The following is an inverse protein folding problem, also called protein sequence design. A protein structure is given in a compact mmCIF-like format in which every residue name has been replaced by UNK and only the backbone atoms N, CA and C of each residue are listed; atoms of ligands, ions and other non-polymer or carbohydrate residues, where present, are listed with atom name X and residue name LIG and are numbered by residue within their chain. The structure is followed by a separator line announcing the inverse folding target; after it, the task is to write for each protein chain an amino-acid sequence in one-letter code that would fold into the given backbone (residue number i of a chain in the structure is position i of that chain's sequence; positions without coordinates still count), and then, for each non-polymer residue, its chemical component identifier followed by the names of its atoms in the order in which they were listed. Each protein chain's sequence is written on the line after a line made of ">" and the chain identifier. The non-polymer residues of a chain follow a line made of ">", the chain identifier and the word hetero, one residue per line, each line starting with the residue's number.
data_IF_822293697646
#
_entry.id   IF_822293697646
#
_cell.length_a   1.000
_cell.length_b   1.000
_cell.length_c   1.000
_cell.angle_alpha   90.00
_cell.angle_beta   90.00
_cell.angle_gamma   90.00
#
_symmetry.space_group_name_H-M   'P 1'
#
loop_
_entity.id
_entity.type
_entity.pdbx_description
1 polymer ?
#
# COMPACT_ATOMS: atom_id res chain seq x y z
N UNK A 1 -18.43 -25.01 36.49
CA UNK A 1 -18.15 -23.23 36.16
C UNK A 1 -16.96 -22.59 35.67
N UNK A 2 -15.47 -23.57 36.05
CA UNK A 2 -14.56 -23.62 35.44
C UNK A 2 -14.37 -23.88 34.00
N UNK A 3 -14.75 -24.78 33.06
CA UNK A 3 -15.06 -25.39 32.12
C UNK A 3 -15.57 -24.17 30.80
N UNK A 4 -16.69 -23.64 31.63
CA UNK A 4 -17.60 -22.82 31.01
C UNK A 4 -16.33 -21.85 30.58
N UNK A 5 -16.28 -20.67 31.55
CA UNK A 5 -15.58 -19.69 31.54
C UNK A 5 -14.00 -19.65 31.17
N UNK A 6 -13.57 -20.84 30.64
CA UNK A 6 -12.33 -21.29 29.62
C UNK A 6 -12.54 -21.41 28.14
N UNK A 7 -13.92 -21.67 28.04
CA UNK A 7 -14.25 -22.22 26.53
C UNK A 7 -14.75 -20.42 26.43
N UNK A 8 -15.52 -19.62 27.00
CA UNK A 8 -15.66 -18.37 27.46
C UNK A 8 -14.80 -17.55 26.73
N UNK A 9 -13.31 -17.91 27.45
CA UNK A 9 -12.15 -16.84 27.13
C UNK A 9 -11.28 -17.68 25.95
N UNK A 10 -11.74 -18.48 25.59
CA UNK A 10 -10.39 -18.81 24.38
C UNK A 10 -11.34 -18.42 23.20
N UNK A 11 -12.86 -18.12 22.94
CA UNK A 11 -13.65 -18.05 22.37
C UNK A 11 -13.34 -16.40 21.86
N UNK A 12 -13.47 -15.70 23.01
CA UNK A 12 -12.86 -14.15 22.88
C UNK A 12 -11.45 -13.98 22.59
N UNK A 13 -10.33 -14.77 22.86
CA UNK A 13 -9.30 -14.62 22.68
C UNK A 13 -8.88 -15.03 20.95
N UNK A 14 -9.46 -15.65 20.28
CA UNK A 14 -9.43 -15.69 18.93
C UNK A 14 -10.47 -14.48 18.59
N UNK A 15 -11.07 -14.24 18.75
CA UNK A 15 -11.76 -12.79 18.22
C UNK A 15 -10.66 -11.56 18.14
N UNK A 16 -9.66 -11.72 19.45
CA UNK A 16 -9.16 -10.15 19.34
C UNK A 16 -7.39 -10.99 18.28
N UNK A 17 -7.03 -11.99 18.23
CA UNK A 17 -6.34 -12.53 17.29
C UNK A 17 -6.34 -11.96 16.00
N UNK A 18 -7.75 -12.53 15.50
CA UNK A 18 -7.94 -12.04 14.07
C UNK A 18 -8.73 -10.15 13.83
N UNK A 19 -8.48 -9.84 15.46
CA UNK A 19 -8.56 -8.23 14.99
C UNK A 19 -7.77 -7.84 13.65
N UNK A 20 -6.90 -7.88 13.72
CA UNK A 20 -5.95 -6.56 13.02
C UNK A 20 -6.19 -7.52 11.34
N UNK A 21 -6.37 -8.75 11.19
CA UNK A 21 -7.16 -8.95 9.32
C UNK A 21 -8.43 -8.72 9.42
N UNK A 22 -9.28 -8.28 10.31
CA UNK A 22 -10.60 -7.78 10.25
C UNK A 22 -10.41 -6.10 9.59
N UNK A 23 -9.44 -5.37 10.72
CA UNK A 23 -9.43 -4.21 10.26
C UNK A 23 -8.83 -4.19 8.80
N UNK A 24 -7.84 -4.82 8.18
CA UNK A 24 -7.55 -4.97 7.24
C UNK A 24 -8.57 -4.93 5.97
N UNK A 25 -9.21 -5.84 6.27
CA UNK A 25 -10.47 -6.24 5.82
C UNK A 25 -11.16 -5.17 5.02
N UNK A 26 -11.77 -4.06 6.05
CA UNK A 26 -12.67 -3.12 5.64
C UNK A 26 -12.32 -2.09 5.30
N UNK A 27 -10.87 -1.93 5.03
CA UNK A 27 -9.92 -0.92 4.47
C UNK A 27 -9.79 -1.20 2.85
N UNK A 28 -9.98 -2.57 2.64
CA UNK A 28 -9.88 -2.99 0.74
C UNK A 28 -8.32 -2.66 0.80
N UNK A 29 -7.55 -3.38 1.36
CA UNK A 29 -6.18 -3.43 0.83
C UNK A 29 -5.69 -3.95 0.48
N UNK A 30 -5.56 -3.78 -1.02
CA UNK A 30 -4.84 -4.83 -2.17
C UNK A 30 -4.02 -5.58 -1.96
N UNK A 31 -3.52 -5.68 -0.69
CA UNK A 31 -2.33 -6.70 0.36
C UNK A 31 -3.02 -7.39 1.47
N UNK A 32 -4.23 -7.51 1.13
CA UNK A 32 -4.92 -8.12 2.74
C UNK A 32 -4.39 -9.56 3.04
N UNK A 33 -3.64 -10.38 1.98
CA UNK A 33 -3.45 -11.97 1.93
C UNK A 33 -1.79 -11.41 2.75
N UNK A 34 -1.64 -10.27 2.69
CA UNK A 34 0.32 -10.11 3.31
C UNK A 34 -0.10 -9.94 5.03
N UNK A 35 -1.02 -9.43 5.34
CA UNK A 35 -1.30 -9.08 6.88
C UNK A 35 -1.73 -10.02 7.01
N UNK A 36 -2.76 -10.86 6.35
CA UNK A 36 -3.33 -12.11 7.11
C UNK A 36 -2.10 -13.14 7.49
N UNK A 37 -0.99 -12.96 6.41
CA UNK A 37 0.15 -14.43 6.80
C UNK A 37 0.83 -13.82 7.66
N UNK A 38 1.49 -12.51 7.79
CA UNK A 38 2.09 -12.42 8.69
C UNK A 38 1.33 -12.45 10.10
N UNK A 39 -0.04 -12.01 10.21
CA UNK A 39 -0.51 -11.87 11.55
C UNK A 39 -0.98 -13.59 11.91
N UNK A 40 -0.80 -14.23 11.04
CA UNK A 40 -0.71 -15.82 11.17
C UNK A 40 0.51 -16.44 11.89
N UNK A 41 1.85 -16.25 10.67
CA UNK A 41 3.19 -16.83 11.33
C UNK A 41 3.57 -15.25 12.82
N UNK A 42 3.36 -14.40 12.57
CA UNK A 42 3.96 -13.48 13.80
C UNK A 42 2.45 -12.71 14.96
N UNK A 43 1.46 -13.43 14.83
CA UNK A 43 0.73 -12.84 15.92
C UNK A 43 0.62 -13.93 17.02
N UNK A 44 1.48 -14.92 17.28
CA UNK A 44 1.70 -15.28 18.69
C UNK A 44 2.70 -14.65 19.29
N UNK A 45 3.39 -13.47 18.67
CA UNK A 45 4.00 -12.54 19.44
C UNK A 45 3.78 -11.12 19.74
N UNK A 46 3.37 -10.76 21.00
CA UNK A 46 2.41 -10.10 20.96
C UNK A 46 2.83 -8.28 19.86
N UNK A 47 4.22 -8.27 19.74
CA UNK A 47 4.96 -7.27 19.09
C UNK A 47 4.69 -7.47 17.10
N UNK A 48 4.51 -9.02 16.94
CA UNK A 48 4.03 -9.13 15.74
C UNK A 48 2.62 -9.01 15.32
N UNK A 49 1.78 -9.09 16.21
CA UNK A 49 0.01 -8.39 16.92
C UNK A 49 0.24 -7.16 16.48
N UNK A 50 1.40 -6.64 17.24
CA UNK A 50 1.19 -4.66 17.25
C UNK A 50 1.49 -4.15 16.11
N UNK A 51 2.75 -4.92 15.59
CA UNK A 51 3.35 -4.81 13.94
C UNK A 51 2.09 -4.64 13.00
N UNK A 52 1.25 -5.93 13.01
CA UNK A 52 0.38 -5.98 11.86
C UNK A 52 -0.99 -5.25 12.02
N UNK A 53 -0.67 -4.76 13.39
CA UNK A 53 -2.27 -4.29 13.12
C UNK A 53 -1.81 -2.42 13.15
N UNK A 54 -0.85 -1.95 13.01
CA UNK A 54 -0.21 -0.79 12.88
C UNK A 54 -0.18 -0.55 10.93
N UNK A 55 0.53 -1.60 10.72
CA UNK A 55 0.30 -1.66 9.27
C UNK A 55 -1.05 -1.76 8.58
N UNK A 56 -2.15 -2.53 9.38
CA UNK A 56 -3.28 -2.59 8.64
C UNK A 56 -4.04 -0.84 9.11
N UNK A 57 -3.43 -0.32 10.11
CA UNK A 57 -3.87 0.88 10.12
C UNK A 57 -3.54 2.05 9.17
N UNK A 58 -2.67 1.67 8.53
CA UNK A 58 -1.52 2.56 7.39
C UNK A 58 -2.59 2.68 6.56
N UNK A 59 -2.70 3.62 5.59
CA UNK A 59 -2.82 4.10 4.52
C UNK A 59 -1.94 4.01 3.74
N UNK A 60 -1.93 3.13 2.53
CA UNK A 60 -1.15 3.33 1.35
C UNK A 60 -1.40 4.45 0.55
N UNK A 61 -0.46 5.44 1.37
CA UNK A 61 0.10 6.21 -0.14
C UNK A 61 0.98 5.39 -1.06
N UNK A 62 0.44 4.39 -1.69
CA UNK A 62 0.87 3.48 -3.21
C UNK A 62 1.87 5.12 -3.35
N UNK A 63 3.42 5.07 -3.22
CA UNK A 63 3.79 5.89 -3.89
C UNK A 63 4.23 4.84 -4.82
N UNK A 64 3.51 5.08 -6.26
CA UNK A 64 3.95 4.30 -7.01
C UNK A 64 5.28 5.17 -7.54
N UNK A 65 6.07 4.53 -7.12
CA UNK A 65 7.53 4.95 -7.87
C UNK A 65 7.78 5.08 -9.13
N UNK A 66 6.87 5.77 -9.93
CA UNK A 66 7.05 6.32 -11.35
C UNK A 66 8.43 6.19 -11.32
N UNK A 67 9.07 5.65 -11.59
CA UNK A 67 10.72 5.69 -12.43
C UNK A 67 10.66 6.18 -13.27
N UNK A 68 10.25 7.89 -13.46
CA UNK A 68 10.38 8.60 -14.51
C UNK A 68 11.83 8.79 -14.78
N UNK A 69 12.39 8.02 -15.54
CA UNK A 69 13.61 8.50 -16.87
C UNK A 69 14.28 9.40 -16.99
N UNK A 70 13.62 10.92 -15.86
CA UNK A 70 14.10 12.11 -16.73
C UNK A 70 14.71 12.83 -17.88
N UNK A 71 15.43 11.04 -18.83
CA UNK A 71 16.06 11.43 -19.84
C UNK A 71 15.27 11.10 -21.06
N UNK A 72 14.61 9.99 -20.91
CA UNK A 72 13.91 9.28 -21.47
C UNK A 72 12.58 9.74 -22.16
N UNK A 73 11.67 10.34 -21.11
CA UNK A 73 10.15 10.93 -21.81
C UNK A 73 10.37 12.11 -21.57
N UNK A 74 11.32 13.13 -22.09
CA UNK A 74 11.46 14.51 -21.81
C UNK A 74 12.59 14.86 -22.81
N UNK A 75 12.68 15.72 -24.23
CA UNK A 75 13.31 16.28 -25.17
C UNK A 75 13.06 17.71 -25.11
N UNK A 76 14.48 18.29 -25.23
CA UNK A 76 14.41 19.95 -25.84
C UNK A 76 13.84 20.12 -26.73
N UNK A 77 12.90 21.26 -26.82
CA UNK A 77 12.59 21.65 -28.19
C UNK A 77 13.50 22.20 -29.25
N UNK A 78 13.87 22.26 -30.26
CA UNK A 78 15.17 22.69 -31.03
C UNK A 78 14.69 24.54 -31.25
N UNK A 79 13.78 24.65 -30.95
CA UNK A 79 13.04 26.09 -31.37
C UNK A 79 13.14 27.04 -30.29
N UNK A 80 13.06 26.71 -28.97
CA UNK A 80 12.31 27.66 -27.77
C UNK A 80 13.00 26.87 -26.46
N UNK A 81 14.06 25.85 -26.82
CA UNK A 81 14.51 25.05 -25.65
C UNK A 81 13.55 24.56 -24.42
N UNK A 82 12.05 24.68 -24.94
CA UNK A 82 11.29 24.23 -23.90
C UNK A 82 11.48 22.58 -23.58
N UNK A 83 10.80 22.06 -22.21
CA UNK A 83 10.92 20.51 -22.00
C UNK A 83 10.16 20.18 -22.51
N UNK A 84 9.50 19.45 -23.41
CA UNK A 84 8.43 18.76 -24.39
C UNK A 84 8.68 17.32 -23.54
N UNK A 85 7.41 16.55 -23.92
CA UNK A 85 7.50 14.97 -24.13
C UNK A 85 7.96 14.27 -25.03
N UNK A 86 8.18 13.51 -24.92
CA UNK A 86 8.94 13.12 -26.27
C UNK A 86 8.29 13.03 -27.80
N UNK A 87 6.87 11.95 -27.21
CA UNK A 87 5.55 11.43 -27.84
C UNK A 87 4.88 13.09 -28.24
N UNK A 88 5.31 14.11 -28.20
CA UNK A 88 5.10 15.23 -28.63
C UNK A 88 5.01 15.98 -30.25
N UNK A 89 3.88 15.87 -30.63
CA UNK A 89 4.30 16.27 -31.58
C UNK A 89 4.34 17.61 -32.47
N UNK A 90 3.73 18.49 -31.01
CA UNK A 90 4.11 19.72 -31.54
C UNK A 90 4.40 20.66 -29.82
N UNK A 91 5.08 21.81 -29.79
CA UNK A 91 5.31 22.45 -28.82
C UNK A 91 4.39 23.02 -28.33
N UNK A 92 3.89 23.12 -27.29
CA UNK A 92 2.61 23.94 -26.31
C UNK A 92 2.93 25.54 -26.69
N UNK A 93 4.33 25.96 -26.36
CA UNK A 93 5.04 27.18 -26.12
C UNK A 93 5.36 27.81 -27.57
N UNK A 94 5.85 27.20 -28.40
CA UNK A 94 6.21 28.00 -29.82
C UNK A 94 6.06 27.61 -30.70
N UNK A 95 4.48 26.67 -30.58
CA UNK A 95 3.55 25.66 -31.53
C UNK A 95 4.34 25.38 -33.15
N UNK A 96 5.60 25.40 -33.17
CA UNK A 96 5.83 24.18 -34.41
C UNK A 96 6.29 23.17 -33.53
N UNK A 97 5.85 22.28 -35.21
CA UNK A 97 6.20 20.86 -35.16
C UNK A 97 7.03 20.52 -34.60
N UNK A 98 7.70 19.39 -34.07
CA UNK A 98 8.59 18.57 -33.46
C UNK A 98 9.32 17.86 -33.90
#
# INVERSE_FOLDING_TARGET
>A
MEGFIGLLLAIAAIFVYFFPTYVASRKMHSKIYLIAFINLIAGWTFIGWLGCLAWAMSEKNEVEQVTVNIGEDLKSCPYCDELIREKAVFCKHCRKDL
#
